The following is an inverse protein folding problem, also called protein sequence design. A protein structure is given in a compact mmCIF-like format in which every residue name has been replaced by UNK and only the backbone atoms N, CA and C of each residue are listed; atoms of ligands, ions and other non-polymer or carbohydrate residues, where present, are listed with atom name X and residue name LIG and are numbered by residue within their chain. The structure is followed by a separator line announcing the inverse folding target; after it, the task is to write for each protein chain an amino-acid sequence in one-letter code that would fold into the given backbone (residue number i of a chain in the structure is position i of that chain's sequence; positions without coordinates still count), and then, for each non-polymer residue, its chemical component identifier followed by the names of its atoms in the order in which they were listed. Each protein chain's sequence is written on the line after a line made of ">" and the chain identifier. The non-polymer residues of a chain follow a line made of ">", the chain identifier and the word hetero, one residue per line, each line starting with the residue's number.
data_IF_826704968060
#
_entry.id   IF_826704968060
#
_cell.length_a   1.000
_cell.length_b   1.000
_cell.length_c   1.000
_cell.angle_alpha   90.00
_cell.angle_beta   90.00
_cell.angle_gamma   90.00
#
_symmetry.space_group_name_H-M   'P 1'
#
loop_
_entity.id
_entity.type
_entity.pdbx_description
1 polymer ?
#
# COMPACT_ATOMS: atom_id res chain seq x y z
N UNK A 1 -15.89 -0.30 5.08
CA UNK A 1 -15.48 -1.05 3.03
C UNK A 1 -15.30 -2.40 3.41
N UNK A 2 -16.11 -3.25 2.66
CA UNK A 2 -16.24 -4.32 2.53
C UNK A 2 -15.07 -4.79 1.30
N UNK A 3 -14.39 -6.17 2.20
CA UNK A 3 -13.30 -6.68 0.73
C UNK A 3 -12.62 -5.54 0.00
N UNK A 4 -12.08 -4.51 0.59
CA UNK A 4 -11.20 -3.03 -0.04
C UNK A 4 -10.46 -2.32 1.33
N UNK A 5 -8.90 -2.50 0.57
CA UNK A 5 -8.25 -2.10 1.56
C UNK A 5 -7.54 -0.69 1.26
N UNK A 6 -7.10 0.04 1.95
CA UNK A 6 -6.84 1.04 1.91
C UNK A 6 -5.20 0.70 2.35
N UNK A 7 -4.06 0.75 0.95
CA UNK A 7 -2.57 0.74 0.70
C UNK A 7 -2.24 2.00 0.90
N UNK A 8 -1.27 2.35 1.73
CA UNK A 8 0.17 2.98 1.53
C UNK A 8 1.57 3.06 0.75
N UNK A 9 1.56 3.83 -0.34
CA UNK A 9 2.86 3.61 -1.12
C UNK A 9 3.88 4.82 -0.83
N UNK A 10 4.49 4.17 -0.11
CA UNK A 10 5.75 5.04 0.14
C UNK A 10 6.58 5.19 -0.53
N UNK A 11 7.14 6.61 -1.05
CA UNK A 11 8.87 6.51 -1.81
C UNK A 11 9.34 7.73 -1.33
N UNK A 12 10.53 7.99 -2.08
CA UNK A 12 11.48 9.01 -2.47
C UNK A 12 11.35 9.80 -3.48
N UNK A 13 11.03 11.22 -3.13
CA UNK A 13 10.86 12.28 -4.35
C UNK A 13 12.08 12.51 -4.50
N UNK A 14 12.85 12.95 -5.57
CA UNK A 14 14.44 13.56 -5.82
C UNK A 14 13.68 14.99 -5.53
N UNK A 15 14.21 16.09 -5.28
CA UNK A 15 13.94 17.38 -5.46
C UNK A 15 15.22 17.95 -6.10
N UNK A 16 15.75 18.43 -7.28
CA UNK A 16 16.58 18.95 -8.13
C UNK A 16 17.40 20.18 -7.86
N UNK A 17 15.96 20.92 -7.08
CA UNK A 17 16.97 21.91 -6.82
C UNK A 17 18.08 21.98 -5.45
N UNK A 18 17.38 21.01 -4.58
CA UNK A 18 18.67 21.01 -3.28
C UNK A 18 19.53 19.85 -3.56
N UNK A 19 19.04 18.56 -4.69
CA UNK A 19 20.08 18.05 -4.23
C UNK A 19 19.69 16.49 -3.57
N UNK A 20 18.46 16.49 -3.11
CA UNK A 20 18.00 16.02 -1.87
C UNK A 20 16.80 15.21 -2.12
N UNK A 21 16.22 14.09 -1.38
CA UNK A 21 15.17 13.35 -1.23
C UNK A 21 14.26 13.79 0.07
N UNK A 22 13.13 13.98 -0.65
CA UNK A 22 11.81 14.05 0.68
C UNK A 22 10.90 12.73 0.66
N UNK A 23 10.75 12.47 1.55
CA UNK A 23 10.06 11.26 1.89
C UNK A 23 8.01 11.58 1.13
N UNK A 24 7.68 10.77 0.77
CA UNK A 24 6.72 11.31 0.14
C UNK A 24 5.62 9.87 0.47
N UNK A 25 4.82 9.87 0.21
CA UNK A 25 3.25 8.85 0.46
C UNK A 25 2.10 8.81 -0.54
N UNK A 26 1.25 7.52 -1.03
CA UNK A 26 0.43 8.28 -1.73
C UNK A 26 -0.29 7.05 -1.18
N UNK A 27 -1.94 7.02 -0.96
CA UNK A 27 -3.12 6.02 -0.52
C UNK A 27 -3.64 5.51 -2.15
N UNK A 28 -3.67 4.14 -1.98
CA UNK A 28 -4.45 3.57 -3.25
C UNK A 28 -5.20 2.51 -2.29
N UNK A 29 -6.66 2.37 -3.03
CA UNK A 29 -7.67 1.66 -2.44
C UNK A 29 -7.40 0.40 -3.39
N UNK A 30 -7.19 -0.49 -3.20
CA UNK A 30 -7.56 -1.71 -3.46
C UNK A 30 -8.61 -2.75 -3.16
N UNK A 31 -9.21 -3.70 -4.36
CA UNK A 31 -10.25 -4.95 -4.08
C UNK A 31 -9.63 -6.32 -3.17
N UNK A 32 -9.58 -6.64 -2.19
CA UNK A 32 -9.50 -7.77 -1.60
C UNK A 32 -10.30 -9.17 -1.95
N UNK A 33 -9.85 -10.12 -2.73
CA UNK A 33 -10.60 -11.11 -2.37
C UNK A 33 -10.93 -12.20 -1.22
N UNK A 34 -11.99 -12.49 -1.09
CA UNK A 34 -12.06 -13.68 0.14
C UNK A 34 -11.13 -14.61 0.79
N UNK A 35 -9.65 -15.36 -0.53
CA UNK A 35 -8.96 -15.48 -0.35
C UNK A 35 -8.11 -15.79 0.30
N UNK A 36 -7.54 -13.97 0.71
CA UNK A 36 -6.28 -13.59 1.27
C UNK A 36 -6.78 -13.04 2.46
N UNK A 37 -6.33 -13.66 3.61
CA UNK A 37 -6.20 -12.90 4.74
C UNK A 37 -5.32 -11.84 5.17
N UNK A 38 -6.03 -10.83 5.00
CA UNK A 38 -4.61 -9.84 5.05
C UNK A 38 -4.68 -9.00 7.12
N UNK A 39 -4.03 -8.83 7.23
CA UNK A 39 -3.40 -8.29 8.46
C UNK A 39 -2.80 -6.56 8.35
N UNK A 40 -3.25 -6.35 9.17
CA UNK A 40 -2.68 -4.26 9.22
C UNK A 40 -1.07 -4.77 9.33
N UNK A 41 -0.23 -4.00 8.07
CA UNK A 41 1.09 -4.14 8.15
C UNK A 41 1.40 -4.67 7.30
N UNK A 42 0.55 -5.75 6.51
CA UNK A 42 1.24 -6.98 5.14
C UNK A 42 1.63 -6.63 4.14
N UNK A 43 2.27 -6.48 3.70
CA UNK A 43 2.94 -6.05 2.15
C UNK A 43 2.04 -6.87 1.00
N UNK A 44 1.66 -6.20 0.20
CA UNK A 44 0.26 -6.68 -0.63
C UNK A 44 1.09 -5.63 -2.19
N UNK A 45 1.27 -7.15 -2.72
CA UNK A 45 1.20 -6.82 -4.40
C UNK A 45 -0.32 -6.67 -4.94
N UNK A 46 -0.30 -5.41 -5.43
CA UNK A 46 -1.48 -4.64 -6.53
C UNK A 46 -1.49 -4.82 -7.58
N UNK A 47 -2.38 -5.13 -8.74
CA UNK A 47 -1.78 -5.36 -9.41
C UNK A 47 -3.56 -4.10 -9.72
N UNK A 48 -3.01 -2.99 -11.33
CA UNK A 48 -4.37 -2.30 -11.79
C UNK A 48 -5.43 -3.31 -12.61
N UNK A 49 -6.45 -3.37 -12.46
CA UNK A 49 -7.44 -3.46 -12.82
C UNK A 49 -8.88 -2.49 -13.81
N UNK A 50 -10.24 -2.97 -13.94
CA UNK A 50 -10.75 -2.94 -14.92
C UNK A 50 -11.38 -1.59 -13.52
N UNK A 51 -12.21 -0.54 -13.63
CA UNK A 51 -12.63 0.78 -12.73
C UNK A 51 -13.30 -0.19 -11.85
N UNK A 52 -13.55 -1.07 -10.56
CA UNK A 52 -14.88 -1.75 -9.59
C UNK A 52 -15.49 -0.84 -8.92
N UNK A 53 -15.48 0.55 -8.62
CA UNK A 53 -15.63 1.78 -7.93
C UNK A 53 -15.24 2.65 -8.32
N UNK A 54 -16.03 4.17 -7.59
CA UNK A 54 -15.51 5.59 -7.74
C UNK A 54 -13.60 5.52 -7.51
N UNK A 55 -13.45 5.01 -6.51
CA UNK A 55 -11.83 4.90 -6.36
C UNK A 55 -11.34 3.56 -6.27
N UNK A 56 -12.20 2.49 -6.55
CA UNK A 56 -11.20 1.22 -6.19
C UNK A 56 -10.72 0.82 -7.94
N UNK A 57 -9.57 0.49 -7.89
CA UNK A 57 -8.97 0.39 -9.67
C UNK A 57 -8.15 -0.62 -9.50
N UNK A 58 -7.60 -1.45 -7.83
CA UNK A 58 -6.77 -2.31 -8.63
C UNK A 58 -7.51 -3.58 -7.49
N UNK A 59 -6.52 -4.21 -7.50
CA UNK A 59 -6.61 -5.74 -6.85
C UNK A 59 -5.82 -6.03 -6.46
N UNK A 60 -5.84 -7.09 -5.32
CA UNK A 60 -4.32 -7.50 -4.62
C UNK A 60 -4.27 -9.21 -5.45
N UNK A 61 -2.83 -9.12 -5.68
CA UNK A 61 -2.50 -10.63 -5.99
C UNK A 61 -1.93 -11.40 -5.47
N UNK A 62 -1.39 -10.34 -4.47
CA UNK A 62 -0.07 -11.30 -3.73
C UNK A 62 -0.04 -10.74 -2.49
N UNK A 63 -0.65 -11.37 -1.08
CA UNK A 63 0.28 -11.32 0.25
C UNK A 63 1.43 -11.40 1.01
N UNK A 64 2.22 -10.71 1.02
CA UNK A 64 3.69 -11.31 1.99
C UNK A 64 3.12 -10.60 3.35
N UNK A 65 3.63 -11.90 4.14
CA UNK A 65 3.05 -11.53 5.59
C UNK A 65 4.32 -10.73 6.18
N UNK A 66 3.86 -9.60 7.18
CA UNK A 66 4.95 -9.12 7.72
C UNK A 66 5.41 -10.14 9.22
N UNK A 67 5.82 -10.12 9.61
CA UNK A 67 7.34 -11.00 10.68
C UNK A 67 6.29 -9.81 12.19
N UNK A 68 5.47 -10.32 12.94
CA UNK A 68 4.87 -9.23 14.55
C UNK A 68 6.03 -8.61 14.40
N UNK A 69 6.22 -7.20 14.01
CA UNK A 69 6.94 -5.92 14.50
C UNK A 69 5.47 -5.29 14.94
N UNK A 70 5.69 -4.86 16.19
CA UNK A 70 4.46 -4.47 16.96
C UNK A 70 4.63 -2.84 16.95
N UNK A 71 5.24 -2.74 15.95
CA UNK A 71 5.95 -1.20 15.53
C UNK A 71 5.06 -0.18 14.71
N UNK A 72 3.66 0.79 15.29
CA UNK A 72 3.23 1.74 14.43
C UNK A 72 2.99 1.72 12.87
N UNK A 73 1.77 1.01 12.42
CA UNK A 73 1.39 0.54 11.39
C UNK A 73 1.36 2.07 10.82
N UNK A 74 0.96 3.59 11.42
CA UNK A 74 0.81 4.58 10.15
C UNK A 74 1.87 5.51 10.14
N UNK A 75 2.84 4.97 10.70
CA UNK A 75 4.59 5.85 10.92
C UNK A 75 5.34 4.78 10.17
N UNK A 76 4.99 3.88 9.91
CA UNK A 76 6.41 2.68 9.02
C UNK A 76 6.59 3.82 7.69
N UNK A 77 7.83 3.41 6.87
CA UNK A 77 7.89 3.92 6.19
C UNK A 77 9.14 2.90 6.03
N UNK A 78 8.59 2.08 4.56
CA UNK A 78 9.17 0.74 3.98
C UNK A 78 9.72 1.10 2.92
N UNK A 79 9.95 2.27 2.52
CA UNK A 79 10.72 2.76 1.39
C UNK A 79 11.86 2.73 0.99
N UNK A 80 12.57 1.50 0.65
CA UNK A 80 13.88 0.73 0.53
C UNK A 80 13.40 0.78 -0.84
#
# INVERSE_FOLDING_TARGET
>A
MNRTITIRRDYLHFVRKYQRYEKRHSNLSAHVSPCFRVKEGDQVIVGQCRPLSKTVRFNVLKVVPHGSDGGKTKKGFSGM
#
